data_IF_225342994242
#
_entry.id   IF_225342994242
#
_cell.length_a   1.000
_cell.length_b   1.000
_cell.length_c   1.000
_cell.angle_alpha   90.00
_cell.angle_beta   90.00
_cell.angle_gamma   90.00
#
_symmetry.space_group_name_H-M   'P 1'
#
loop_
_entity.id
_entity.type
_entity.pdbx_description
1 polymer ?
#
# COMPACT_ATOMS: atom_id res chain seq x y z
N UNK A 1 -19.96 11.91 2.99
CA UNK A 1 -19.48 12.50 4.48
C UNK A 1 -20.10 14.15 3.81
N UNK A 2 -20.78 14.29 5.01
CA UNK A 2 -21.12 15.71 4.88
C UNK A 2 -20.14 17.33 5.38
N UNK A 3 -18.82 16.63 5.60
CA UNK A 3 -17.52 17.70 5.75
C UNK A 3 -17.54 18.16 7.16
N UNK A 4 -18.60 18.00 7.79
CA UNK A 4 -18.46 17.73 9.35
C UNK A 4 -16.64 17.33 10.06
N UNK A 5 -16.29 18.61 10.80
CA UNK A 5 -14.96 18.02 11.80
C UNK A 5 -15.07 17.22 13.02
N UNK A 6 -14.75 15.83 12.72
CA UNK A 6 -14.88 14.98 13.79
C UNK A 6 -14.36 15.65 15.27
N UNK A 7 -15.03 16.44 15.92
CA UNK A 7 -14.31 16.38 17.25
C UNK A 7 -15.09 15.77 18.46
N UNK A 8 -13.93 14.82 19.53
CA UNK A 8 -14.07 14.13 20.05
C UNK A 8 -13.05 13.98 21.31
N UNK A 9 -12.70 13.23 22.08
CA UNK A 9 -11.79 12.94 23.03
C UNK A 9 -10.48 12.91 22.59
N UNK A 10 -10.20 12.34 21.04
CA UNK A 10 -9.32 12.09 20.15
C UNK A 10 -8.67 12.79 19.42
N UNK A 11 -10.08 13.47 18.42
CA UNK A 11 -9.58 14.36 17.79
C UNK A 11 -10.55 15.81 17.83
N UNK A 12 -9.53 16.52 17.10
CA UNK A 12 -8.57 16.58 16.19
C UNK A 12 -7.02 16.45 17.00
N UNK A 13 -6.06 15.60 16.95
CA UNK A 13 -4.84 14.52 17.35
C UNK A 13 -3.59 15.83 16.78
N UNK A 14 -2.99 16.13 18.33
CA UNK A 14 -1.88 16.63 18.04
C UNK A 14 -0.67 15.91 18.14
N UNK A 15 0.01 15.92 16.82
CA UNK A 15 1.56 15.35 16.86
C UNK A 15 2.66 15.95 17.67
N UNK A 16 2.51 17.40 17.68
CA UNK A 16 3.41 17.92 18.55
C UNK A 16 4.22 18.54 17.07
N UNK A 17 4.21 18.13 16.37
CA UNK A 17 5.18 18.69 14.89
C UNK A 17 4.42 18.51 13.87
N UNK A 18 5.10 18.23 12.47
CA UNK A 18 4.18 17.88 10.50
C UNK A 18 4.49 16.27 11.11
N UNK A 19 3.58 16.51 9.92
CA UNK A 19 3.31 14.78 9.58
C UNK A 19 3.62 14.95 7.96
N UNK A 20 4.45 14.34 7.61
CA UNK A 20 4.63 14.28 5.69
C UNK A 20 4.38 12.71 5.31
N UNK A 21 4.45 11.74 6.73
CA UNK A 21 3.90 10.10 5.93
C UNK A 21 2.55 10.99 5.72
N UNK A 22 1.97 9.59 4.62
CA UNK A 22 0.61 8.72 4.85
C UNK A 22 0.12 7.96 5.95
N UNK A 23 -0.61 8.31 6.68
CA UNK A 23 -0.89 7.33 7.54
C UNK A 23 -0.80 6.03 6.98
N UNK A 24 -1.06 4.70 8.03
CA UNK A 24 -1.43 3.89 7.56
C UNK A 24 -2.52 3.03 8.55
N UNK A 25 -3.11 2.27 8.30
CA UNK A 25 -4.31 1.72 8.94
C UNK A 25 -4.40 -0.15 9.06
N UNK A 26 -4.26 -0.14 10.79
CA UNK A 26 -5.02 -1.89 10.77
C UNK A 26 -5.47 -2.24 12.45
N UNK A 27 -6.14 -3.32 12.28
CA UNK A 27 -6.10 -3.69 13.38
C UNK A 27 -4.73 -4.21 14.16
N UNK A 28 -3.87 -3.54 14.80
CA UNK A 28 -2.83 -3.91 15.33
C UNK A 28 -2.49 -4.60 16.31
N UNK A 29 -3.24 -4.79 17.35
CA UNK A 29 -3.22 -5.01 18.68
C UNK A 29 -4.55 -6.28 18.89
N UNK A 30 -5.01 -6.74 17.64
CA UNK A 30 -5.93 -7.75 17.44
C UNK A 30 -7.38 -7.67 18.01
N UNK A 31 -7.68 -6.65 18.64
CA UNK A 31 -9.27 -6.29 19.46
C UNK A 31 -10.65 -5.76 18.39
N UNK A 32 -9.57 -6.02 17.25
CA UNK A 32 -11.28 -6.51 16.33
C UNK A 32 -11.34 -4.52 15.28
N UNK A 33 -10.94 -3.61 16.08
CA UNK A 33 -10.80 -2.18 15.61
C UNK A 33 -10.04 -2.12 14.80
N UNK A 34 -9.99 -0.63 13.81
CA UNK A 34 -8.91 -0.35 13.05
C UNK A 34 -8.20 0.63 14.08
N UNK A 35 -7.06 0.79 13.97
CA UNK A 35 -6.27 1.97 14.32
C UNK A 35 -5.44 2.46 12.92
N UNK A 36 -5.34 3.83 13.44
CA UNK A 36 -4.67 4.71 12.78
C UNK A 36 -3.18 4.46 13.37
N UNK A 37 -2.39 4.35 12.54
CA UNK A 37 -0.49 4.80 12.58
C UNK A 37 -0.37 5.62 12.04
N UNK A 38 0.11 6.95 13.39
CA UNK A 38 0.56 7.95 12.14
C UNK A 38 2.45 8.11 12.58
N UNK A 39 3.01 8.87 11.96
CA UNK A 39 4.52 8.92 12.38
C UNK A 39 4.96 10.71 11.96
N UNK A 40 5.35 11.35 13.16
CA UNK A 40 5.66 12.66 13.41
C UNK A 40 7.33 12.82 12.99
N UNK A 41 7.13 14.53 12.54
CA UNK A 41 8.89 15.03 12.71
C UNK A 41 8.67 15.31 14.15
N UNK A 42 7.88 15.59 14.77
CA UNK A 42 8.30 15.18 16.93
C UNK A 42 9.17 14.42 16.79
N UNK A 43 9.32 12.84 16.25
CA UNK A 43 10.31 11.91 16.52
C UNK A 43 9.50 10.78 17.35
N UNK A 44 7.97 10.92 17.11
CA UNK A 44 7.15 10.12 17.75
C UNK A 44 6.18 9.42 16.61
N UNK A 45 6.60 8.45 17.02
CA UNK A 45 4.58 7.22 16.15
C UNK A 45 3.77 7.29 17.04
N UNK A 46 2.57 7.04 16.48
CA UNK A 46 1.29 7.06 17.56
C UNK A 46 0.88 6.27 16.93
N UNK A 47 0.26 5.05 18.02
CA UNK A 47 -1.19 4.69 17.18
C UNK A 47 -2.86 5.00 17.89
N UNK A 48 -3.33 5.41 17.00
CA UNK A 48 -4.82 5.84 17.49
C UNK A 48 -5.98 5.17 17.21
N UNK A 49 -6.70 4.44 18.20
CA UNK A 49 -7.91 4.00 18.23
C UNK A 49 -9.53 4.68 18.40
N UNK A 50 -9.72 5.26 17.27
CA UNK A 50 -10.85 6.22 16.73
C UNK A 50 -11.87 5.74 17.52
N UNK A 51 -12.57 4.41 17.53
CA UNK A 51 -13.25 3.86 17.66
C UNK A 51 -13.64 4.00 20.00
N UNK A 52 -12.36 3.62 20.48
CA UNK A 52 -12.47 3.84 22.16
C UNK A 52 -11.96 4.81 22.13
N UNK A 53 -11.63 5.84 21.26
CA UNK A 53 -10.94 7.33 21.84
C UNK A 53 -9.83 7.58 22.13
N UNK A 54 -8.75 6.42 22.09
CA UNK A 54 -7.40 6.19 22.60
C UNK A 54 -6.75 6.53 21.85
N UNK A 55 -5.10 6.87 22.45
CA UNK A 55 -3.69 6.90 22.22
C UNK A 55 -3.37 5.18 22.86
N UNK A 56 -2.96 4.60 21.74
CA UNK A 56 -2.54 2.72 22.39
C UNK A 56 -1.24 3.09 22.29
N UNK A 57 -0.24 3.63 21.48
CA UNK A 57 0.86 3.54 21.81
C UNK A 57 1.09 5.28 21.12
N UNK A 58 2.22 5.46 21.98
CA UNK A 58 3.15 7.10 22.12
C UNK A 58 4.24 6.22 21.78
N UNK A 59 5.51 5.75 21.01
CA UNK A 59 6.64 5.35 20.43
C UNK A 59 7.73 6.75 20.15
N UNK A 60 8.63 6.71 21.22
CA UNK A 60 9.62 7.79 20.84
C UNK A 60 11.08 7.19 20.28
N UNK A 61 10.93 7.47 18.77
CA UNK A 61 12.14 7.35 18.02
C UNK A 61 13.19 7.69 18.30
N UNK A 62 13.59 8.89 19.07
CA UNK A 62 14.55 9.90 19.14
C UNK A 62 15.06 10.43 17.42
N UNK A 63 14.71 9.75 16.75
CA UNK A 63 14.97 10.55 15.70
C UNK A 63 13.70 11.34 14.47
N UNK A 64 13.83 11.64 13.48
CA UNK A 64 12.86 12.37 12.90
C UNK A 64 11.94 11.17 12.05
N UNK A 65 10.90 10.73 12.35
CA UNK A 65 10.26 9.54 11.23
C UNK A 65 9.69 10.94 10.32
N UNK A 66 9.52 10.65 9.17
CA UNK A 66 9.15 11.28 7.91
C UNK A 66 8.55 10.49 7.09
N UNK A 67 8.96 9.68 7.07
CA UNK A 67 8.78 8.80 6.34
C UNK A 67 7.14 7.90 6.26
N UNK A 68 6.11 7.47 5.75
CA UNK A 68 5.10 6.63 5.77
C UNK A 68 5.24 5.24 6.75
N UNK A 69 4.50 5.27 7.66
CA UNK A 69 4.98 3.58 8.33
C UNK A 69 4.24 2.79 7.28
N UNK A 70 4.70 1.36 7.28
CA UNK A 70 4.63 0.09 6.76
C UNK A 70 3.80 -0.98 8.16
N UNK A 71 2.53 -1.46 7.71
CA UNK A 71 2.57 -2.57 8.78
C UNK A 71 2.64 -3.71 8.22
N UNK A 72 3.29 -4.59 8.71
CA UNK A 72 3.89 -6.08 8.10
C UNK A 72 4.19 -7.29 9.34
N UNK A 73 3.84 -8.25 8.92
CA UNK A 73 4.56 -9.05 10.06
C UNK A 73 6.01 -9.32 9.84
N UNK A 74 6.85 -8.98 10.67
CA UNK A 74 8.46 -9.73 10.18
C UNK A 74 9.22 -10.12 11.13
N UNK A 75 8.26 -10.87 12.05
CA UNK A 75 8.86 -12.18 12.93
C UNK A 75 8.35 -13.15 13.31
N UNK A 76 8.85 -13.95 14.08
CA UNK A 76 8.19 -15.94 14.26
C UNK A 76 7.09 -15.51 14.70
N UNK A 77 6.17 -14.29 15.25
CA UNK A 77 4.80 -14.47 15.47
C UNK A 77 3.99 -14.09 14.53
N UNK A 78 2.61 -14.22 15.44
CA UNK A 78 1.53 -13.63 13.89
C UNK A 78 0.85 -12.23 14.28
N UNK A 79 1.42 -11.91 15.03
CA UNK A 79 0.89 -10.36 15.19
C UNK A 79 1.39 -9.61 13.99
N UNK A 80 1.17 -8.35 13.81
CA UNK A 80 1.79 -7.42 13.23
C UNK A 80 2.62 -6.16 13.75
N UNK A 81 3.51 -6.29 12.94
CA UNK A 81 4.57 -4.77 13.24
C UNK A 81 4.36 -3.84 12.76
N UNK A 82 4.86 -2.40 13.21
CA UNK A 82 5.21 -1.41 13.11
C UNK A 82 6.21 -0.81 12.18
N UNK A 83 6.77 -0.72 11.00
CA UNK A 83 7.98 -0.88 10.29
C UNK A 83 8.34 0.81 9.77
N UNK A 84 9.12 1.31 10.53
CA UNK A 84 9.53 2.86 9.47
C UNK A 84 11.13 3.41 9.95
N UNK A 85 11.28 4.40 8.59
CA UNK A 85 12.47 4.84 8.43
C UNK A 85 13.08 5.81 8.90
N UNK A 86 13.95 6.12 9.85
CA UNK A 86 14.78 6.97 9.90
C UNK A 86 14.99 8.19 9.65
N UNK A 87 15.00 9.56 9.96
CA UNK A 87 15.59 10.59 9.38
C UNK A 87 16.26 11.72 9.82
N UNK A 88 17.64 11.20 10.78
CA UNK A 88 18.29 11.86 11.57
C UNK A 88 19.81 10.69 11.11
N UNK A 89 20.64 11.35 12.18
CA UNK A 89 22.40 10.49 11.62
C UNK A 89 22.83 10.07 12.75
N UNK A 90 23.43 8.93 12.82
CA UNK A 90 22.71 7.88 12.10
C UNK A 90 21.58 7.30 11.79
N UNK A 91 21.11 6.96 10.78
CA UNK A 91 19.49 6.50 10.64
C UNK A 91 19.39 5.31 10.78
N UNK A 92 17.83 5.06 11.15
CA UNK A 92 17.85 3.71 11.66
C UNK A 92 16.41 3.53 11.00
N UNK A 93 15.78 1.87 10.60
CA UNK A 93 15.02 1.38 10.49
C UNK A 93 14.23 0.80 12.46
N UNK A 94 12.99 0.95 12.00
CA UNK A 94 12.66 0.65 13.51
C UNK A 94 11.65 -0.40 12.79
N UNK A 95 11.61 -1.28 13.66
CA UNK A 95 10.24 -2.66 13.36
C UNK A 95 9.92 -2.91 15.54
N UNK A 96 8.77 -2.40 15.30
CA UNK A 96 8.09 -2.10 16.59
C UNK A 96 6.73 -3.30 16.45
N UNK A 97 6.61 -3.28 17.91
CA UNK A 97 5.24 -4.37 18.14
C UNK A 97 4.28 -3.14 18.97
N UNK A 98 2.77 -3.96 18.34
CA UNK A 98 1.70 -3.50 19.15
C UNK A 98 2.10 -2.63 20.52
N UNK A 99 2.45 -3.26 21.60
CA UNK A 99 3.15 -3.24 22.73
C UNK A 99 4.54 -2.09 23.10
N UNK A 100 5.06 -1.46 22.01
CA UNK A 100 5.68 -0.77 21.61
C UNK A 100 7.29 -1.34 22.37
N UNK A 101 7.53 -2.09 22.15
CA UNK A 101 8.52 -3.42 22.47
C UNK A 101 9.28 -3.06 20.90
N UNK A 102 10.43 -2.97 20.79
CA UNK A 102 11.40 -3.11 19.23
C UNK A 102 11.44 -4.78 19.21
N UNK A 103 11.32 -5.29 17.56
CA UNK A 103 11.47 -6.34 17.09
C UNK A 103 12.76 -7.06 16.89
N UNK A 104 13.24 -8.23 17.33
CA UNK A 104 14.13 -8.28 17.96
C UNK A 104 15.50 -8.40 16.53
N UNK A 105 16.92 -7.84 16.40
CA UNK A 105 17.41 -6.97 15.71
C UNK A 105 16.99 -5.74 15.13
N UNK A 106 16.11 -5.28 15.68
CA UNK A 106 15.56 -3.50 15.67
C UNK A 106 15.67 -2.56 16.86
N UNK A 107 15.84 -1.36 16.99
CA UNK A 107 15.91 -1.13 15.32
C UNK A 107 17.79 -1.00 15.02
N UNK A 108 17.37 -1.28 13.73
CA UNK A 108 18.87 -1.33 12.82
C UNK A 108 19.01 -0.12 12.08
N UNK A 109 20.36 -0.24 12.12
CA UNK A 109 21.33 1.33 11.99
C UNK A 109 21.78 1.25 10.12
N UNK A 110 21.37 1.60 9.97
CA UNK A 110 21.49 1.59 8.39
C UNK A 110 22.43 2.71 7.91
N UNK A 111 22.56 3.95 8.64
CA UNK A 111 23.70 4.67 8.88
C UNK A 111 22.93 5.73 7.52
N UNK A 112 22.05 5.58 6.79
CA UNK A 112 21.55 6.27 5.64
C UNK A 112 19.99 6.84 5.69
N UNK A 113 19.52 8.59 5.66
CA UNK A 113 18.57 8.59 5.91
C UNK A 113 17.70 8.62 5.27
N UNK A 114 16.32 7.84 5.51
CA UNK A 114 15.04 7.65 4.54
C UNK A 114 13.85 9.01 4.98
N UNK A 115 13.52 9.49 3.88
CA UNK A 115 12.31 10.68 3.47
C UNK A 115 11.23 9.81 3.60
N UNK A 116 10.99 8.87 2.65
CA UNK A 116 9.61 8.55 1.97
C UNK A 116 9.62 7.03 2.77
N UNK A 117 8.85 6.19 2.20
CA UNK A 117 7.79 4.98 3.04
C UNK A 117 8.93 3.63 2.08
N UNK A 118 8.88 2.88 3.37
CA UNK A 118 9.75 1.85 2.40
C UNK A 118 8.55 0.92 1.89
N UNK A 119 8.81 -0.40 1.99
CA UNK A 119 8.01 -1.13 1.05
C UNK A 119 8.69 -2.85 1.74
N UNK A 120 7.48 -3.65 1.71
CA UNK A 120 7.76 -5.16 2.45
C UNK A 120 7.07 -6.24 1.52
N UNK A 121 8.05 -6.77 1.42
CA UNK A 121 7.20 -8.23 0.82
C UNK A 121 8.19 -9.44 1.79
N UNK A 122 7.50 -10.63 1.15
CA UNK A 122 8.56 -11.56 1.73
C UNK A 122 9.40 -12.04 0.37
N UNK A 123 11.26 -11.88 0.54
CA UNK A 123 11.53 -12.29 -0.66
C UNK A 123 12.01 -13.56 -0.56
N UNK A 124 12.10 -14.22 0.61
CA UNK A 124 12.84 -15.78 0.81
C UNK A 124 12.22 -16.66 1.07
N UNK A 125 10.67 -16.25 1.15
CA UNK A 125 9.69 -17.80 1.16
C UNK A 125 9.27 -18.30 2.63
N UNK A 126 9.78 -17.68 3.88
CA UNK A 126 9.75 -18.04 4.86
C UNK A 126 8.56 -17.47 6.22
N UNK A 127 7.82 -16.56 5.33
CA UNK A 127 6.61 -16.10 5.97
C UNK A 127 6.88 -14.96 6.58
N UNK A 128 8.13 -14.00 6.65
CA UNK A 128 7.85 -12.94 7.01
C UNK A 128 8.04 -11.79 5.82
N UNK A 129 8.09 -10.79 6.17
CA UNK A 129 8.81 -9.66 5.02
C UNK A 129 10.08 -9.32 5.43
N UNK A 130 10.81 -9.07 4.38
CA UNK A 130 11.43 -8.33 3.98
C UNK A 130 11.18 -7.04 3.82
N UNK A 131 12.77 -5.54 4.11
CA UNK A 131 12.33 -4.52 3.82
C UNK A 131 12.97 -3.74 2.49
N UNK A 132 12.34 -2.89 1.87
CA UNK A 132 12.91 -2.52 0.48
C UNK A 132 13.09 -0.92 1.31
N UNK A 133 14.04 -0.21 1.25
CA UNK A 133 14.22 1.04 1.83
C UNK A 133 15.16 2.34 0.67
N UNK A 134 14.82 3.15 0.60
CA UNK A 134 15.40 4.16 -0.96
C UNK A 134 15.94 4.82 -0.35
N UNK A 135 17.05 5.54 -0.10
CA UNK A 135 17.98 6.50 0.82
C UNK A 135 18.51 7.84 0.15
N UNK A 136 18.99 8.76 1.12
CA UNK A 136 19.42 10.66 0.77
C UNK A 136 20.79 10.01 -0.35
N UNK A 137 21.70 9.05 0.27
CA UNK A 137 22.82 8.55 -0.26
C UNK A 137 22.90 7.79 -1.52
N UNK A 138 21.97 7.55 -1.83
CA UNK A 138 21.55 7.10 -3.41
C UNK A 138 21.42 5.54 -3.58
N UNK A 139 20.99 4.92 -2.20
CA UNK A 139 21.22 3.25 -2.27
C UNK A 139 20.00 3.31 -2.59
N UNK A 140 19.75 2.08 -2.91
CA UNK A 140 18.34 1.12 -2.52
C UNK A 140 18.85 0.04 -2.08
N UNK A 141 18.59 -0.42 -0.97
CA UNK A 141 18.42 -1.74 -0.20
C UNK A 141 17.24 -2.39 -0.17
N UNK A 142 17.64 -3.98 0.03
CA UNK A 142 16.97 -4.67 0.66
C UNK A 142 17.43 -5.65 1.86
N UNK A 143 16.78 -5.67 2.59
CA UNK A 143 17.16 -5.89 4.21
C UNK A 143 16.39 -6.90 4.54
N UNK A 144 17.06 -8.19 4.72
CA UNK A 144 16.13 -9.45 5.64
C UNK A 144 15.60 -9.25 6.92
N UNK A 145 14.61 -10.50 6.95
CA UNK A 145 13.75 -9.85 8.56
C UNK A 145 14.76 -9.75 9.87
N UNK A 146 15.69 -10.52 9.92
CA UNK A 146 17.06 -10.69 10.61
C UNK A 146 17.78 -9.38 10.45
N UNK A 147 17.21 -8.11 10.11
CA UNK A 147 17.87 -6.95 10.20
C UNK A 147 19.14 -7.09 9.22
N UNK A 148 19.84 -7.87 8.20
CA UNK A 148 20.91 -8.32 7.32
C UNK A 148 20.64 -7.54 6.26
N UNK A 149 21.82 -7.02 5.34
CA UNK A 149 21.41 -6.79 4.12
C UNK A 149 22.07 -7.43 2.84
N UNK A 150 20.58 -7.77 1.98
CA UNK A 150 20.54 -9.02 1.44
C UNK A 150 21.34 -9.47 0.65
N UNK A 151 22.09 -9.81 0.15
CA UNK A 151 23.19 -10.21 -0.78
C UNK A 151 22.94 -9.33 -2.09
N UNK A 152 23.87 -9.24 -2.51
CA UNK A 152 23.96 -7.92 -4.16
C UNK A 152 23.54 -6.50 -3.50
N UNK A 153 23.02 -6.11 -2.08
CA UNK A 153 22.60 -4.48 -2.31
C UNK A 153 23.53 -4.13 -1.03
N UNK A 154 23.49 -2.60 -1.37
CA UNK A 154 22.76 -1.79 -1.85
C UNK A 154 23.16 -1.71 -3.23
N UNK A 155 22.44 -1.49 -4.28
CA UNK A 155 21.86 -0.71 -5.70
C UNK A 155 22.06 0.75 -5.23
N UNK A 156 23.51 1.43 -6.16
CA UNK A 156 23.98 2.22 -6.00
C UNK A 156 23.17 2.92 -7.52
N UNK A 157 22.36 4.23 -7.06
CA UNK A 157 21.66 5.03 -8.17
C UNK A 157 23.09 6.43 -8.49
N UNK A 158 22.59 7.34 -9.24
CA UNK A 158 22.98 8.33 -9.90
C UNK A 158 23.10 9.78 -8.62
N UNK A 159 21.33 9.47 -8.14
CA UNK A 159 21.42 10.41 -7.13
C UNK A 159 20.37 9.63 -5.60
N UNK A 160 19.94 10.94 -4.68
CA UNK A 160 18.56 10.89 -3.60
C UNK A 160 17.67 10.09 -3.94
N UNK A 161 17.59 9.06 -3.32
CA UNK A 161 16.06 8.17 -3.63
C UNK A 161 14.91 9.07 -3.03
N UNK A 162 14.15 9.55 -3.67
CA UNK A 162 12.65 10.77 -2.60
C UNK A 162 11.44 10.44 -2.94
N UNK A 163 11.77 8.97 -3.83
CA UNK A 163 10.68 7.63 -3.61
C UNK A 163 10.14 7.02 -2.94
N UNK A 164 8.94 6.78 -2.25
CA UNK A 164 8.76 5.41 -1.81
C UNK A 164 8.76 4.21 -2.66
N UNK A 165 9.89 3.72 -2.66
CA UNK A 165 10.23 2.07 -3.37
C UNK A 165 8.73 1.38 -3.05
N UNK A 166 8.74 0.44 -4.78
CA UNK A 166 7.59 -0.39 -4.47
C UNK A 166 7.83 -1.55 -4.93
N UNK A 167 7.41 -3.20 -4.72
CA UNK A 167 7.35 -4.23 -4.83
C UNK A 167 6.79 -4.21 -5.67
N UNK A 168 6.73 -5.35 -6.70
CA UNK A 168 6.11 -6.47 -7.23
C UNK A 168 6.10 -7.83 -8.14
N UNK A 169 5.40 -8.64 -7.85
CA UNK A 169 5.29 -9.75 -8.16
C UNK A 169 4.92 -10.40 -9.61
N UNK A 170 5.86 -10.85 -10.27
CA UNK A 170 6.11 -11.46 -11.67
C UNK A 170 6.58 -12.94 -11.74
N UNK A 171 5.86 -13.22 -13.26
CA UNK A 171 6.28 -14.64 -13.52
C UNK A 171 7.53 -15.28 -12.99
N UNK A 172 8.80 -13.93 -13.21
CA UNK A 172 10.00 -14.23 -13.11
C UNK A 172 10.63 -13.97 -11.61
N UNK A 173 9.71 -13.40 -10.43
CA UNK A 173 9.94 -13.50 -9.05
C UNK A 173 9.64 -12.05 -8.62
N UNK A 174 10.10 -11.52 -7.35
CA UNK A 174 9.63 -10.11 -7.30
C UNK A 174 10.24 -9.18 -8.27
N UNK A 175 10.28 -8.37 -8.39
CA UNK A 175 11.09 -6.80 -8.34
C UNK A 175 11.32 -5.59 -7.99
N UNK A 176 11.89 -4.59 -7.76
CA UNK A 176 11.94 -3.91 -6.88
C UNK A 176 11.87 -2.59 -7.17
N UNK A 177 10.97 -1.81 -7.61
CA UNK A 177 11.22 -0.60 -8.08
C UNK A 177 11.21 0.81 -7.37
N UNK A 178 11.92 1.68 -8.27
CA UNK A 178 12.15 3.04 -7.37
C UNK A 178 12.70 4.07 -8.47
N UNK A 179 11.89 5.26 -8.03
CA UNK A 179 12.26 6.21 -8.90
C UNK A 179 13.56 6.99 -8.49
N UNK A 180 14.08 7.67 -8.74
CA UNK A 180 15.26 8.63 -8.46
C UNK A 180 15.43 9.97 -9.10
N UNK A 181 16.53 10.85 -7.70
CA UNK A 181 16.95 12.21 -8.59
C UNK A 181 17.63 12.67 -9.56
N UNK A 182 18.27 11.36 -10.46
CA UNK A 182 18.86 11.20 -11.66
C UNK A 182 18.14 11.12 -12.64
N UNK A 183 17.01 11.46 -12.37
CA UNK A 183 16.06 11.15 -13.78
C UNK A 183 15.51 9.97 -14.30
N UNK A 184 16.06 8.68 -13.42
CA UNK A 184 15.80 7.54 -13.84
C UNK A 184 14.70 6.54 -13.08
N UNK A 185 14.17 6.24 -13.56
CA UNK A 185 13.34 4.75 -12.77
C UNK A 185 13.22 3.81 -12.67
N UNK A 186 14.32 2.86 -11.81
CA UNK A 186 14.69 1.68 -11.74
C UNK A 186 13.84 0.71 -11.43
N UNK A 187 14.36 -0.44 -12.30
CA UNK A 187 13.57 -1.93 -11.99
C UNK A 187 14.81 -2.71 -11.65
N UNK A 188 14.90 -2.99 -10.40
CA UNK A 188 15.97 -4.36 -10.07
C UNK A 188 15.55 -5.60 -9.60
N UNK A 189 15.77 -6.70 -10.16
CA UNK A 189 15.42 -8.48 -9.89
C UNK A 189 16.02 -8.38 -8.11
N UNK A 190 15.51 -9.59 -7.57
CA UNK A 190 15.44 -9.91 -6.14
C UNK A 190 17.12 -10.37 -5.50
N UNK A 191 17.77 -9.86 -6.64
CA UNK A 191 19.54 -10.36 -6.49
C UNK A 191 20.42 -9.08 -6.48
N UNK A 192 19.35 -7.88 -6.60
CA UNK A 192 20.12 -6.50 -6.82
C UNK A 192 20.81 -6.21 -7.99
N UNK A 193 20.40 -7.38 -8.92
CA UNK A 193 20.94 -6.92 -10.32
C UNK A 193 20.05 -5.73 -11.10
N UNK A 194 20.72 -4.62 -12.20
CA UNK A 194 19.28 -4.01 -12.75
C UNK A 194 18.82 -5.20 -13.94
N UNK A 195 17.54 -4.92 -13.52
CA UNK A 195 16.25 -5.16 -14.56
C UNK A 195 16.46 -4.17 -15.81
N UNK A 196 15.74 -3.04 -15.62
CA UNK A 196 16.01 -2.38 -16.40
C UNK A 196 15.71 -0.57 -15.66
N UNK A 197 16.09 0.23 -16.46
CA UNK A 197 15.95 1.83 -15.97
C UNK A 197 15.30 2.43 -17.10
N UNK A 198 14.38 2.91 -16.73
CA UNK A 198 13.95 4.79 -17.81
C UNK A 198 14.12 5.63 -17.42
N UNK A 199 14.66 6.36 -18.16
CA UNK A 199 15.25 7.95 -18.41
C UNK A 199 14.16 8.55 -18.72
N UNK A 200 13.87 9.75 -17.31
CA UNK A 200 12.52 10.81 -17.67
C UNK A 200 13.29 11.79 -17.98
N UNK A 201 13.23 13.27 -18.22
CA UNK A 201 13.62 14.54 -18.24
C UNK A 201 14.00 15.23 -17.19
N UNK A 202 13.71 14.66 -15.84
CA UNK A 202 13.36 15.20 -14.53
C UNK A 202 13.27 14.62 -13.65
N UNK A 203 13.46 14.41 -12.26
CA UNK A 203 12.91 13.57 -11.23
C UNK A 203 12.12 12.75 -11.01
N UNK A 204 12.37 11.40 -10.94
CA UNK A 204 11.19 10.62 -10.45
C UNK A 204 10.99 10.36 -9.15
N UNK A 205 10.06 11.47 -8.29
CA UNK A 205 9.84 11.53 -6.51
C UNK A 205 8.90 10.77 -6.18
N UNK A 206 7.87 10.06 -6.41
CA UNK A 206 6.86 9.70 -6.72
C UNK A 206 7.12 8.03 -7.17
N UNK A 207 5.88 7.18 -6.12
CA UNK A 207 5.57 5.89 -6.23
C UNK A 207 4.83 5.03 -7.29
N UNK A 208 5.55 4.12 -7.76
CA UNK A 208 4.60 3.48 -8.53
C UNK A 208 2.86 2.96 -8.61
N UNK A 209 2.56 3.00 -9.33
CA UNK A 209 1.34 2.02 -9.09
C UNK A 209 1.38 1.03 -10.06
N UNK A 210 0.35 0.25 -9.91
CA UNK A 210 0.40 -1.54 -10.64
C UNK A 210 -1.12 -1.67 -10.77
N UNK A 211 -1.41 -2.35 -11.84
CA UNK A 211 -2.30 -2.84 -13.04
C UNK A 211 -2.36 -4.30 -13.25
N UNK A 212 -2.82 -5.25 -13.10
CA UNK A 212 -2.73 -6.30 -14.45
C UNK A 212 -3.65 -6.22 -15.59
N UNK A 213 -3.19 -6.91 -16.99
CA UNK A 213 -3.55 -5.99 -17.87
C UNK A 213 -3.27 -7.57 -18.57
N UNK A 214 -4.61 -7.72 -19.67
CA UNK A 214 -4.25 -8.79 -20.67
C UNK A 214 -2.89 -9.40 -21.28
N UNK A 215 -1.50 -7.82 -21.14
CA UNK A 215 -0.60 -8.13 -21.81
C UNK A 215 0.37 -8.40 -20.88
N UNK A 216 0.33 -8.85 -19.10
CA UNK A 216 0.65 -8.49 -18.10
C UNK A 216 0.75 -7.36 -17.37
N UNK A 217 1.19 -7.35 -16.20
CA UNK A 217 1.74 -6.05 -14.95
C UNK A 217 2.07 -5.11 -15.93
N UNK A 218 1.34 -3.91 -16.01
CA UNK A 218 1.45 -2.38 -15.95
C UNK A 218 2.06 -1.66 -15.22
N UNK A 219 2.79 -0.68 -15.07
CA UNK A 219 3.10 -0.09 -14.24
C UNK A 219 3.27 1.57 -14.20
N UNK A 220 2.55 2.41 -13.87
CA UNK A 220 2.71 3.46 -13.82
C UNK A 220 3.43 4.94 -12.66
N UNK A 221 4.11 5.81 -13.76
CA UNK A 221 4.47 6.70 -12.20
C UNK A 221 4.71 7.87 -13.00
N UNK A 222 4.71 8.64 -12.44
CA UNK A 222 5.04 10.18 -12.86
C UNK A 222 6.69 11.05 -12.68
N UNK A 223 6.87 12.25 -13.38
CA UNK A 223 7.84 12.78 -13.35
C UNK A 223 7.80 14.28 -12.75
N UNK A 224 8.81 15.23 -12.63
CA UNK A 224 8.64 16.26 -12.75
C UNK A 224 8.88 16.87 -13.81
N UNK A 225 9.21 16.39 -15.10
CA UNK A 225 9.33 16.43 -16.40
C UNK A 225 8.15 17.25 -16.73
N UNK A 226 6.78 16.59 -15.41
CA UNK A 226 5.50 16.43 -16.51
C UNK A 226 4.63 15.27 -17.22
N UNK A 227 5.49 14.63 -17.20
CA UNK A 227 5.00 13.43 -18.09
C UNK A 227 4.63 12.33 -16.93
N UNK A 228 3.30 11.38 -17.26
CA UNK A 228 3.28 10.46 -17.02
C UNK A 228 3.23 9.18 -17.92
N UNK A 229 4.22 8.43 -16.79
CA UNK A 229 4.74 7.10 -17.71
C UNK A 229 4.02 6.11 -17.41
N UNK A 230 3.57 5.02 -18.44
CA UNK A 230 3.11 3.77 -18.61
C UNK A 230 4.12 2.98 -18.95
N UNK A 231 4.65 1.60 -17.93
CA UNK A 231 5.46 0.90 -18.60
C UNK A 231 5.17 -0.86 -18.40
N UNK A 232 5.60 -1.38 -19.28
CA UNK A 232 6.03 -3.17 -18.84
C UNK A 232 6.74 -3.44 -17.86
N UNK A 233 7.12 -4.79 -17.51
CA UNK A 233 7.67 -5.43 -16.28
C UNK A 233 9.15 -5.46 -16.40
N UNK A 234 9.61 -4.96 -17.62
CA UNK A 234 10.55 -4.60 -18.37
C UNK A 234 11.12 -3.24 -18.65
N UNK A 235 10.43 -2.11 -18.78
CA UNK A 235 10.62 -0.55 -18.53
C UNK A 235 10.31 -0.80 -20.02
N UNK A 236 9.18 -1.31 -21.17
CA UNK A 236 9.33 -1.05 -21.89
C UNK A 236 7.97 0.14 -22.22
N UNK A 237 7.70 1.39 -22.88
CA UNK A 237 6.63 2.06 -22.88
C UNK A 237 4.96 1.36 -23.49
N UNK A 238 4.11 1.64 -22.39
CA UNK A 238 2.95 0.90 -23.02
C UNK A 238 2.02 2.14 -24.15
N UNK A 239 1.72 1.33 -25.28
CA UNK A 239 0.86 2.10 -26.23
C UNK A 239 0.22 3.34 -25.81
N UNK A 240 0.37 4.90 -26.58
CA UNK A 240 0.07 5.27 -26.00
C UNK A 240 0.58 6.84 -25.15
N UNK A 241 1.81 5.97 -24.10
CA UNK A 241 2.41 6.25 -23.19
C UNK A 241 3.83 6.78 -23.90
N UNK A 242 4.57 7.70 -23.11
CA UNK A 242 4.45 8.42 -21.47
C UNK A 242 3.37 9.91 -22.17
N UNK A 243 2.18 10.18 -21.41
CA UNK A 243 1.62 11.62 -21.45
C UNK A 243 2.19 12.45 -20.69
N UNK A 244 1.79 13.47 -21.63
CA UNK A 244 2.35 15.29 -20.78
C UNK A 244 1.54 16.03 -20.60
N UNK A 245 1.84 16.29 -19.81
CA UNK A 245 1.31 17.85 -18.65
C UNK A 245 1.96 19.06 -19.04
N UNK A 246 1.56 20.08 -18.56
CA UNK A 246 2.04 21.09 -18.24
C UNK A 246 2.69 21.49 -17.05
N UNK A 247 2.38 20.80 -16.01
CA UNK A 247 3.12 20.75 -14.65
C UNK A 247 3.68 19.73 -14.32
N UNK A 248 4.23 19.49 -13.34
CA UNK A 248 5.28 18.30 -13.01
C UNK A 248 4.09 17.35 -11.75
N UNK A 249 4.53 16.23 -11.95
CA UNK A 249 3.64 15.14 -11.14
C UNK A 249 4.72 14.87 -10.13
N UNK A 250 4.00 15.12 -8.89
CA UNK A 250 4.53 15.00 -7.53
C UNK A 250 4.16 13.83 -6.75
N UNK A 251 2.61 13.76 -6.90
CA UNK A 251 1.63 12.47 -6.69
C UNK A 251 2.29 11.37 -6.97
N UNK A 252 1.91 9.89 -6.80
CA UNK A 252 1.93 9.13 -7.08
C UNK A 252 0.68 8.94 -7.77
N UNK A 253 0.48 7.95 -9.11
CA UNK A 253 -0.55 7.87 -9.52
C UNK A 253 -1.39 6.62 -8.72
N UNK A 254 -2.57 6.83 -8.54
CA UNK A 254 -3.67 5.31 -7.96
C UNK A 254 -4.25 5.29 -9.19
N UNK A 255 -5.29 4.14 -9.02
CA UNK A 255 -6.44 3.21 -10.54
C UNK A 255 -6.72 2.79 -10.32
N UNK A 256 -8.31 2.93 -10.23
CA UNK A 256 -9.52 1.96 -9.72
C UNK A 256 -10.78 2.29 -11.48
N UNK A 257 -11.62 1.47 -11.28
CA UNK A 257 -12.51 1.45 -12.05
C UNK A 257 -13.60 2.48 -11.74
N UNK A 258 -13.68 3.60 -12.16
CA UNK A 258 -14.43 4.52 -11.95
C UNK A 258 -15.88 4.80 -12.58
N UNK A 259 -16.10 3.90 -13.35
CA UNK A 259 -17.33 3.73 -13.81
C UNK A 259 -18.11 2.57 -13.90
N UNK A 260 -17.37 1.08 -13.19
CA UNK A 260 -17.73 -0.16 -13.08
C UNK A 260 -18.00 -0.74 -14.62
N UNK A 261 -17.14 -0.58 -15.50
CA UNK A 261 -17.01 -1.33 -16.58
C UNK A 261 -15.81 -2.41 -16.89
N UNK A 262 -15.40 -2.85 -15.62
CA UNK A 262 -14.39 -4.04 -15.77
C UNK A 262 -13.50 -3.01 -15.91
N UNK A 263 -12.83 -2.02 -16.76
CA UNK A 263 -11.60 -1.27 -16.94
C UNK A 263 -11.46 0.03 -16.11
N UNK A 264 -9.83 -0.72 -15.33
CA UNK A 264 -9.63 1.07 -14.54
C UNK A 264 -8.60 2.07 -15.10
N UNK A 265 -8.98 2.89 -14.53
CA UNK A 265 -8.59 4.20 -14.99
C UNK A 265 -7.24 4.50 -14.15
N UNK A 266 -6.45 5.34 -14.38
CA UNK A 266 -5.19 5.96 -14.13
C UNK A 266 -5.06 7.38 -13.77
N UNK A 267 -5.38 7.66 -12.37
CA UNK A 267 -5.70 8.97 -12.14
C UNK A 267 -4.65 9.86 -11.58
N UNK A 268 -4.21 10.66 -11.83
CA UNK A 268 -2.89 11.25 -10.77
C UNK A 268 -3.24 13.22 -10.63
N UNK A 269 -2.65 14.00 -9.72
CA UNK A 269 -2.91 15.52 -9.88
C UNK A 269 -1.25 15.78 -10.33
N UNK A 270 -1.57 17.43 -10.80
CA UNK A 270 -0.73 17.97 -11.49
C UNK A 270 -0.64 18.79 -11.12
N UNK A 271 1.48 19.73 -11.01
CA UNK A 271 1.55 21.12 -10.04
C UNK A 271 0.22 22.10 -10.95
N UNK A 272 -0.01 21.86 -12.15
CA UNK A 272 -0.65 23.04 -12.86
C UNK A 272 -2.36 23.09 -12.60
N UNK A 273 -2.56 22.02 -11.21
CA UNK A 273 -4.13 22.62 -10.95
C UNK A 273 -5.11 21.55 -11.12
N UNK A 274 -4.30 20.51 -12.05
CA UNK A 274 -5.06 19.62 -13.14
C UNK A 274 -5.67 18.03 -12.06
N UNK A 275 -6.49 17.49 -11.89
CA UNK A 275 -6.21 15.85 -11.64
C UNK A 275 -6.96 15.51 -13.24
N UNK A 276 -6.39 14.53 -13.61
CA UNK A 276 -6.67 13.73 -14.74
C UNK A 276 -6.72 11.67 -14.86
N UNK A 277 -7.12 11.91 -15.42
CA UNK A 277 -7.69 9.95 -15.88
C UNK A 277 -7.54 9.92 -16.65
N UNK A 278 -7.17 8.31 -17.16
CA UNK A 278 -7.05 7.69 -18.48
C UNK A 278 -7.43 6.34 -18.34
N UNK A 279 -7.31 6.29 -19.52
CA UNK A 279 -7.83 4.72 -19.68
C UNK A 279 -6.15 3.92 -20.19
N UNK A 280 -6.15 2.91 -20.05
CA UNK A 280 -5.00 2.08 -20.15
C UNK A 280 -4.36 2.46 -21.40
N UNK A 281 -5.47 2.90 -22.35
CA UNK A 281 -4.59 2.71 -24.01
C UNK A 281 -4.05 4.18 -24.43
N UNK A 282 -4.10 5.18 -22.92
CA UNK A 282 -3.35 6.35 -22.79
C UNK A 282 -4.66 7.65 -23.26
N UNK A 283 -5.84 7.20 -23.57
CA UNK A 283 -6.92 8.36 -23.88
C UNK A 283 -7.90 8.92 -22.90
N UNK A 284 -7.71 10.38 -22.76
CA UNK A 284 -8.18 10.99 -21.26
C UNK A 284 -9.79 10.12 -21.68
N UNK A 285 -9.84 9.92 -20.12
CA UNK A 285 -11.14 9.16 -19.51
C UNK A 285 -12.15 10.56 -19.55
N UNK A 286 -13.67 10.50 -19.83
CA UNK A 286 -15.01 11.09 -19.78
C UNK A 286 -15.23 12.22 -18.79
N UNK A 287 -14.94 13.44 -18.96
CA UNK A 287 -14.65 14.47 -17.79
C UNK A 287 -13.20 14.94 -17.58
N UNK A 288 -12.26 14.66 -17.99
CA UNK A 288 -10.88 14.94 -17.29
C UNK A 288 -10.51 16.06 -18.29
N UNK A 289 -9.57 16.75 -18.18
CA UNK A 289 -9.40 16.95 -16.81
C UNK A 289 -10.18 17.67 -15.99
N UNK A 290 -9.99 17.75 -14.24
CA UNK A 290 -10.59 18.65 -13.55
C UNK A 290 -9.77 19.69 -12.62
N UNK A 291 -10.40 20.89 -12.78
CA UNK A 291 -9.44 21.98 -12.90
C UNK A 291 -9.67 22.18 -11.38
N UNK A 292 -8.55 22.31 -10.21
CA UNK A 292 -8.75 23.54 -9.35
C UNK A 292 -7.82 25.08 -9.48
N UNK A 293 -8.05 25.69 -8.25
CA UNK A 293 -6.99 27.20 -8.09
C UNK A 293 -5.49 26.71 -7.60
N UNK A 294 -5.51 25.59 -6.90
CA UNK A 294 -4.49 25.29 -6.20
C UNK A 294 -3.63 24.25 -7.21
N UNK A 295 -1.81 23.80 -7.38
CA UNK A 295 -1.75 22.65 -7.94
C UNK A 295 -1.36 21.43 -6.87
N UNK A 296 -1.72 20.41 -7.30
CA UNK A 296 -1.89 19.06 -6.53
C UNK A 296 -0.23 18.32 -6.25
N UNK A 297 0.09 18.35 -5.06
CA UNK A 297 1.23 17.55 -4.58
C UNK A 297 0.92 16.33 -4.04
N UNK A 298 -0.16 15.87 -3.31
CA UNK A 298 -0.27 14.41 -2.30
C UNK A 298 -0.95 13.66 -3.99
N UNK A 299 -0.60 12.61 -3.46
CA UNK A 299 -1.37 10.96 -3.98
C UNK A 299 -3.01 11.52 -3.98
N UNK A 300 -3.56 11.07 -4.66
CA UNK A 300 -4.96 11.00 -4.66
C UNK A 300 -5.34 9.27 -3.73
N UNK A 301 -6.39 9.59 -3.23
CA UNK A 301 -7.31 8.16 -2.91
C UNK A 301 -8.70 7.86 -3.38
N UNK A 302 -8.97 6.97 -3.73
CA UNK A 302 -10.18 6.54 -4.64
C UNK A 302 -10.75 5.58 -3.72
N UNK A 303 -11.83 6.09 -3.09
CA UNK A 303 -12.97 4.92 -2.71
C UNK A 303 -14.74 5.46 -2.25
N UNK A 304 -14.92 4.69 -2.03
CA UNK A 304 -16.51 4.94 -1.84
C UNK A 304 -16.71 5.58 -0.20
N UNK A 305 -16.82 7.04 0.19
CA UNK A 305 -16.81 7.53 1.06
C UNK A 305 -17.82 8.42 2.20
N UNK A 306 -19.15 8.05 1.27
CA UNK A 306 -20.65 8.04 1.63
C UNK A 306 -21.82 6.84 1.60
N UNK A 307 -21.16 5.62 1.37
CA UNK A 307 -22.02 4.13 0.88
C UNK A 307 -22.66 3.97 0.17
N UNK A 308 -22.45 5.39 -1.04
CA UNK A 308 -24.02 5.08 -2.29
C UNK A 308 -23.31 4.51 -3.30
N UNK A 309 -22.28 3.63 -3.32
CA UNK A 309 -21.59 2.64 -4.31
C UNK A 309 -21.16 3.62 -5.28
N UNK A 310 -20.79 4.85 -5.76
CA UNK A 310 -20.17 5.53 -6.48
C UNK A 310 -18.62 5.85 -5.82
N UNK A 311 -17.81 6.09 -6.24
CA UNK A 311 -16.56 6.73 -5.61
C UNK A 311 -15.92 7.90 -6.12
N UNK A 312 -15.41 8.73 -4.74
CA UNK A 312 -14.82 9.31 -4.28
C UNK A 312 -13.31 9.98 -4.82
N UNK A 313 -12.94 10.70 -5.50
CA UNK A 313 -11.26 10.97 -5.60
C UNK A 313 -10.95 12.23 -4.75
N UNK A 314 -10.21 12.28 -3.28
CA UNK A 314 -9.63 12.59 -2.31
C UNK A 314 -8.41 12.54 -2.70
N UNK A 315 -8.05 14.05 -2.84
CA UNK A 315 -6.38 14.50 -3.17
C UNK A 315 -6.22 16.18 -2.60
N UNK A 316 -4.78 15.79 -2.14
CA UNK A 316 -4.57 17.30 -1.56
C UNK A 316 -3.79 18.08 -2.40
N UNK A 317 -4.31 19.73 -2.37
CA UNK A 317 -3.77 20.27 -2.97
C UNK A 317 -2.80 21.21 -1.98
N UNK A 318 -2.47 22.30 -2.73
CA UNK A 318 -1.26 23.03 -1.76
C UNK A 318 -2.03 24.51 -0.80
N UNK A 319 -3.33 24.45 -1.63
CA UNK A 319 -4.29 25.68 -0.86
C UNK A 319 -5.28 24.70 -0.37
N UNK A 320 -5.85 23.64 -0.58
CA UNK A 320 -7.15 22.68 -0.29
C UNK A 320 -7.02 21.16 -0.47
N UNK A 321 -8.22 20.80 0.59
CA UNK A 321 -8.45 19.48 -0.22
C UNK A 321 -9.66 18.84 -1.16
N UNK A 322 -9.38 18.82 -1.98
CA UNK A 322 -10.44 18.41 -3.14
C UNK A 322 -10.93 16.89 -3.12
N UNK A 323 -12.46 17.06 -2.62
CA UNK A 323 -13.05 15.90 -3.29
C UNK A 323 -14.09 15.98 -4.52
N UNK A 324 -13.58 15.03 -5.51
CA UNK A 324 -14.81 14.91 -6.30
C UNK A 324 -15.19 13.38 -6.71
N UNK A 325 -16.61 13.44 -6.32
CA UNK A 325 -17.37 12.93 -6.34
C UNK A 325 -18.14 12.34 -7.75
N UNK A 326 -18.34 10.73 -8.34
CA UNK A 326 -18.64 10.69 -9.22
C UNK A 326 -20.31 10.14 -9.10
N UNK A 327 -20.85 9.82 -9.97
CA UNK A 327 -22.12 9.36 -10.03
C UNK A 327 -22.60 8.05 -10.67
N UNK A 328 -21.70 7.68 -11.13
CA UNK A 328 -21.70 6.41 -11.54
C UNK A 328 -20.67 5.36 -10.69
N UNK A 329 -21.60 3.90 -10.43
CA UNK A 329 -21.40 2.85 -9.64
C UNK A 329 -19.82 2.43 -10.16
N UNK A 330 -18.92 2.48 -9.06
CA UNK A 330 -17.42 2.09 -9.45
C UNK A 330 -16.80 1.03 -8.56
N UNK A 331 -15.62 1.03 -8.77
CA UNK A 331 -14.99 -0.33 -8.21
C UNK A 331 -13.55 0.26 -7.81
N UNK A 332 -13.36 0.15 -6.16
CA UNK A 332 -12.03 0.58 -6.15
C UNK A 332 -11.13 -1.05 -5.02
N UNK A 333 -12.09 -1.45 -5.20
CA UNK A 333 -11.34 -2.90 -4.27
C UNK A 333 -10.19 -3.94 -5.34
N UNK A 334 -9.32 -4.27 -5.42
CA UNK A 334 -8.60 -4.88 -5.70
C UNK A 334 -7.19 -4.24 -6.78
N UNK A 335 -7.48 -2.95 -7.22
CA UNK A 335 -6.95 -1.76 -7.88
C UNK A 335 -5.96 -1.43 -6.32
N UNK A 336 -4.83 -0.67 -6.79
CA UNK A 336 -3.65 0.01 -6.49
C UNK A 336 -4.87 1.69 -6.33
N UNK A 337 -5.81 2.18 -5.27
CA UNK A 337 -6.48 2.97 -5.49
C UNK A 337 -6.17 3.93 -4.53
N UNK A 338 -4.87 3.81 -3.84
CA UNK A 338 -4.53 4.53 -2.63
C UNK A 338 -2.69 4.19 -2.79
N UNK A 339 -2.16 5.57 -1.87
CA UNK A 339 -0.70 5.55 -1.66
C UNK A 339 0.08 4.00 -1.15
N UNK A 340 0.77 3.35 -2.11
CA UNK A 340 1.51 1.90 -1.57
C UNK A 340 0.37 1.07 -1.78
N UNK A 341 -0.84 1.11 -2.33
CA UNK A 341 -1.68 0.02 -2.59
C UNK A 341 -2.79 -0.46 -1.45
N UNK A 342 -2.54 -0.23 -0.42
CA UNK A 342 -3.41 -0.81 0.72
C UNK A 342 -3.26 0.10 1.85
N UNK A 343 -4.11 -0.29 2.93
CA UNK A 343 -4.31 0.32 4.16
C UNK A 343 -3.02 0.26 5.31
N UNK A 344 -2.43 -0.86 5.07
CA UNK A 344 -1.13 -1.46 5.35
C UNK A 344 0.48 -0.63 4.78
N UNK A 345 0.04 -0.14 3.67
CA UNK A 345 0.77 0.74 3.47
C UNK A 345 2.64 -0.28 2.78
N UNK A 346 1.86 -1.39 2.52
CA UNK A 346 2.91 -2.38 2.02
C UNK A 346 4.08 -2.26 1.02
N UNK A 347 3.44 -1.53 0.16
CA UNK A 347 4.13 -0.98 -1.35
C UNK A 347 3.93 -2.18 -2.47
N UNK A 348 3.24 -3.36 -2.08
CA UNK A 348 3.71 -4.69 -2.76
C UNK A 348 2.66 -4.67 -3.48
N UNK A 349 2.64 -5.27 -4.50
CA UNK A 349 1.51 -5.59 -5.62
C UNK A 349 1.68 -7.01 -5.98
N UNK A 350 0.47 -7.83 -5.91
CA UNK A 350 0.78 -9.37 -6.29
C UNK A 350 -0.30 -9.35 -7.39
N UNK A 351 -0.64 -10.15 -8.45
CA UNK A 351 -1.61 -10.20 -9.41
C UNK A 351 -2.52 -11.43 -8.62
N UNK A 352 -2.07 -12.48 -7.34
CA UNK A 352 -2.72 -12.83 -6.49
C UNK A 352 -3.41 -11.82 -5.83
N UNK A 353 -5.01 -12.38 -5.20
CA UNK A 353 -5.42 -11.70 -4.17
C UNK A 353 -4.33 -11.80 -2.99
N UNK A 354 -4.41 -10.82 -2.20
CA UNK A 354 -3.46 -11.01 -1.18
C UNK A 354 -4.62 -11.58 -0.37
N UNK A 355 -4.58 -12.91 0.33
CA UNK A 355 -5.80 -13.27 0.57
C UNK A 355 -4.93 -13.24 2.17
N UNK A 356 -5.17 -11.87 2.87
CA UNK A 356 -4.59 -11.28 4.10
C UNK A 356 -6.33 -11.65 4.38
N UNK A 357 -6.62 -13.46 4.87
CA UNK A 357 -7.51 -13.96 5.67
C UNK A 357 -6.97 -13.68 7.35
N UNK A 358 -5.84 -13.12 7.26
CA UNK A 358 -5.27 -13.47 9.10
C UNK A 358 -6.17 -12.78 10.23
N UNK A 359 -7.23 -12.13 9.62
CA UNK A 359 -7.81 -11.44 10.79
C UNK A 359 -9.04 -12.74 11.21
N UNK A 360 -9.50 -13.74 11.34
CA UNK A 360 -9.85 -15.29 11.83
C UNK A 360 -9.87 -16.63 11.26
N UNK A 361 -9.60 -17.42 11.99
CA UNK A 361 -9.27 -18.64 12.06
C UNK A 361 -9.57 -19.54 11.06
N UNK A 362 -8.94 -20.42 10.74
CA UNK A 362 -9.53 -21.47 9.70
C UNK A 362 -10.61 -21.91 10.70
N UNK A 363 -11.64 -22.52 9.75
CA UNK A 363 -13.04 -22.80 10.31
C UNK A 363 -13.89 -21.71 10.55
N UNK A 364 -13.58 -20.65 10.85
CA UNK A 364 -14.23 -19.53 11.48
C UNK A 364 -14.94 -18.43 9.72
N UNK A 365 -15.44 -19.27 9.42
CA UNK A 365 -15.98 -18.67 8.00
C UNK A 365 -16.90 -17.67 7.76
N UNK A 366 -17.65 -17.44 8.80
CA UNK A 366 -18.11 -15.79 8.57
C UNK A 366 -17.64 -14.70 9.62
N UNK A 367 -16.09 -15.17 10.51
CA UNK A 367 -15.53 -14.26 10.66
C UNK A 367 -16.32 -13.44 11.87
N UNK A 368 -16.82 -13.95 12.80
CA UNK A 368 -17.63 -13.94 14.41
C UNK A 368 -16.23 -14.04 15.28
N UNK A 369 -15.22 -14.42 15.53
CA UNK A 369 -14.15 -14.63 16.34
C UNK A 369 -14.41 -16.24 17.37
N UNK A 370 -15.86 -16.70 16.35
CA UNK A 370 -15.83 -18.19 16.79
C UNK A 370 -16.15 -19.69 16.17
N UNK A 371 -15.56 -20.68 16.06
CA UNK A 371 -15.79 -21.80 15.37
C UNK A 371 -17.07 -22.49 15.44
N UNK A 372 -18.20 -22.53 15.03
CA UNK A 372 -19.52 -22.99 15.65
C UNK A 372 -20.45 -23.02 14.28
N UNK A 373 -22.09 -23.35 14.76
CA UNK A 373 -22.80 -24.38 13.99
C UNK A 373 -22.97 -23.21 12.51
N UNK A 374 -22.63 -21.88 12.83
CA UNK A 374 -22.74 -20.74 11.70
C UNK A 374 -22.03 -20.98 10.48
N UNK A 375 -20.90 -21.38 10.84
CA UNK A 375 -19.70 -21.52 10.02
C UNK A 375 -19.76 -22.48 9.18
N UNK A 376 -20.73 -23.59 10.12
CA UNK A 376 -21.04 -24.71 8.67
C UNK A 376 -22.06 -24.35 7.79
N UNK A 377 -22.83 -23.56 8.42
CA UNK A 377 -24.08 -23.26 8.05
C UNK A 377 -23.32 -22.36 6.35
N UNK A 378 -22.75 -21.25 6.62
CA UNK A 378 -22.11 -20.12 5.52
C UNK A 378 -21.34 -21.17 4.65
N UNK A 379 -20.19 -22.45 5.32
CA UNK A 379 -19.84 -23.30 4.48
C UNK A 379 -20.47 -23.87 3.46
N UNK A 380 -21.25 -24.53 3.45
CA UNK A 380 -22.54 -25.14 2.75
C UNK A 380 -23.45 -24.29 2.05
N UNK A 381 -23.39 -23.20 2.30
CA UNK A 381 -24.16 -22.30 1.70
C UNK A 381 -23.03 -21.85 0.53
N UNK A 382 -21.84 -21.38 0.85
CA UNK A 382 -20.85 -21.33 -0.29
C UNK A 382 -20.83 -22.87 -1.16
N UNK A 383 -20.92 -23.91 -0.49
CA UNK A 383 -20.58 -25.17 -1.48
C UNK A 383 -21.58 -25.25 -2.52
N UNK A 384 -23.26 -24.92 -1.70
CA UNK A 384 -24.28 -25.45 -2.68
C UNK A 384 -24.49 -24.62 -3.62
N UNK A 385 -24.52 -22.88 -3.55
CA UNK A 385 -24.63 -21.99 -4.10
C UNK A 385 -23.70 -21.44 -4.93
N UNK A 386 -22.35 -21.20 -4.98
CA UNK A 386 -21.39 -20.68 -5.51
C UNK A 386 -21.88 -18.90 -5.11
N UNK A 387 -21.99 -18.46 -4.45
CA UNK A 387 -22.45 -17.32 -4.21
C UNK A 387 -21.62 -16.17 -4.73
N UNK A 388 -22.02 -15.18 -5.53
CA UNK A 388 -20.82 -13.80 -5.52
C UNK A 388 -20.56 -13.47 -4.63
N UNK A 389 -21.21 -13.03 -3.70
CA UNK A 389 -20.96 -12.71 -2.32
C UNK A 389 -20.25 -13.08 -0.91
N UNK A 390 -19.64 -14.30 -1.73
CA UNK A 390 -18.82 -15.10 -0.72
C UNK A 390 -17.28 -14.54 -0.84
N UNK A 391 -16.83 -13.91 -0.15
CA UNK A 391 -15.61 -13.54 -0.85
C UNK A 391 -14.17 -14.50 -0.42
N UNK A 392 -13.06 -14.55 -1.45
CA UNK A 392 -12.21 -15.63 -1.17
C UNK A 392 -11.91 -16.00 -0.08
N UNK A 393 -11.55 -15.10 1.14
CA UNK A 393 -11.20 -15.52 2.43
C UNK A 393 -12.88 -16.26 3.40
N UNK A 394 -13.89 -16.34 2.79
CA UNK A 394 -14.71 -16.87 3.12
C UNK A 394 -14.58 -18.52 2.99
N UNK A 395 -14.17 -18.25 1.28
CA UNK A 395 -13.49 -19.84 0.53
C UNK A 395 -12.54 -20.97 1.14
N UNK A 396 -11.55 -20.00 1.85
CA UNK A 396 -9.82 -20.59 2.23
C UNK A 396 -10.56 -20.62 3.46
N UNK A 397 -11.29 -19.75 4.40
CA UNK A 397 -11.85 -20.25 5.89
C UNK A 397 -12.32 -21.41 5.76
N UNK A 398 -13.16 -21.98 4.96
CA UNK A 398 -14.15 -23.05 4.47
C UNK A 398 -13.20 -24.39 4.33
N UNK A 399 -12.23 -23.98 3.46
CA UNK A 399 -11.21 -25.39 3.06
C UNK A 399 -10.37 -25.75 4.32
N UNK A 400 -11.01 -26.40 5.13
CA UNK A 400 -10.61 -26.75 6.66
C UNK A 400 -9.87 -28.06 6.40
N UNK A 401 -9.83 -28.47 5.53
CA UNK A 401 -8.64 -29.69 5.19
C UNK A 401 -7.28 -29.35 4.33
N UNK A 402 -7.69 -27.33 3.78
CA UNK A 402 -6.17 -27.35 3.13
C UNK A 402 -5.92 -27.72 1.73
N UNK A 403 -6.59 -28.65 1.03
CA UNK A 403 -6.36 -29.08 -0.20
C UNK A 403 -6.50 -28.62 -1.78
N UNK A 404 -7.27 -27.34 -1.62
CA UNK A 404 -7.54 -26.13 -2.43
C UNK A 404 -8.80 -26.45 -3.18
N UNK A 405 -9.83 -27.35 -2.58
CA UNK A 405 -10.91 -27.84 -3.07
C UNK A 405 -12.16 -27.84 -2.30
N UNK A 406 -13.11 -26.63 -1.88
CA UNK A 406 -13.89 -26.82 -1.36
C UNK A 406 -15.08 -28.00 -1.28
N UNK A 407 -15.37 -28.60 -0.84
CA UNK A 407 -16.27 -29.85 -0.74
C UNK A 407 -16.95 -29.98 0.68
N UNK A 408 -17.42 -31.40 0.45
CA UNK A 408 -18.12 -31.90 1.80
C UNK A 408 -16.90 -32.72 2.30
N UNK A 409 -15.43 -33.04 2.37
CA UNK A 409 -14.49 -33.03 3.55
C UNK A 409 -14.44 -32.31 4.39
N UNK A 410 -14.64 -30.99 3.70
CA UNK A 410 -13.99 -29.68 4.86
C UNK A 410 -15.35 -29.62 5.64
N UNK A 411 -16.96 -29.82 5.31
CA UNK A 411 -17.60 -29.99 6.11
C UNK A 411 -17.84 -30.86 7.39
N UNK A 412 -16.99 -32.02 6.98
CA UNK A 412 -17.09 -33.45 7.92
C UNK A 412 -15.98 -32.87 8.86
N UNK A 413 -14.92 -32.40 8.76
CA UNK A 413 -13.47 -31.86 9.10
C UNK A 413 -14.22 -30.57 10.49
N UNK A 414 -14.68 -29.99 9.48
CA UNK A 414 -15.13 -28.86 10.95
C UNK A 414 -16.31 -29.16 11.82
N UNK A 415 -17.19 -29.88 11.29
CA UNK A 415 -18.83 -30.46 12.25
C UNK A 415 -17.61 -31.55 13.25
N UNK A 416 -16.63 -31.92 13.07
CA UNK A 416 -15.60 -32.85 13.86
C UNK A 416 -14.69 -31.83 15.02
N UNK A 417 -14.47 -30.69 14.75
CA UNK A 417 -13.78 -29.51 15.21
C UNK A 417 -14.69 -28.61 16.14
N UNK A 418 -15.83 -28.75 15.85
CA UNK A 418 -16.92 -28.09 16.76
C UNK A 418 -17.65 -28.91 17.69
N UNK A 419 -17.39 -30.12 17.51
CA UNK A 419 -17.97 -31.41 17.94
C UNK A 419 -17.06 -32.15 19.63
N UNK A 420 -15.57 -31.76 19.77
CA UNK A 420 -14.87 -32.16 20.45
C UNK A 420 -14.30 -30.81 21.42
#
# INVERSE_FOLDING_TARGET
>A
ADGEEIVNALFPFNTGDQIWGSPAAADIDNDGNIEIIVTSKSKHLFVLDPVNQTVDLDYYAVQFLMGTPVIANIDDDNDLEIIVGGFSSPAKIFAINADGSDVPGFPFELGEKMIKGLAVADFNDNGKVDIVAGTENYNIYLINDDATIASGFPYLTGNKIRSAPAIAETESGKIILSGSRDNNFYGLNADGSLRFSVLTGDYVVNSPAFMETESGLAIFFGSLDGNLYGIDVDGNPLAGWPISHSGSITGSPVIADLNGDGQAEIVCGTQSAEVVAYNLDGTSFSYFPIFNDFGFAGTPTITDTDGDLDLEILIGSTGNLANIDFKDEGNSDDYWSLFHGNLKRTGYYTSEPINDCSGCSLGDVNCDGTIDVLDIVRAVYIIMNDPPDADECERIRADFNEDGVLDVLDLVMLVNEIMN
#
